data_IF_371165422575
#
_entry.id   IF_371165422575
#
_cell.length_a   1.000
_cell.length_b   1.000
_cell.length_c   1.000
_cell.angle_alpha   90.00
_cell.angle_beta   90.00
_cell.angle_gamma   90.00
#
_symmetry.space_group_name_H-M   'P 1'
#
loop_
_entity.id
_entity.type
_entity.pdbx_description
1 polymer ?
#
# COMPACT_ATOMS: atom_id res chain seq x y z
N UNK A 1 15.71 -8.93 -2.61
CA UNK A 1 14.88 -9.39 -1.78
C UNK A 1 14.10 -8.93 -1.01
N UNK A 2 14.69 -7.44 -1.17
CA UNK A 2 13.24 -6.79 0.39
C UNK A 2 12.41 -6.15 -0.45
N UNK A 3 12.08 -5.99 -2.05
CA UNK A 3 10.69 -5.80 -2.74
C UNK A 3 9.41 -6.68 -2.08
N UNK A 4 9.70 -8.20 -2.45
CA UNK A 4 9.02 -9.14 -2.71
C UNK A 4 8.55 -9.24 -1.11
N UNK A 5 9.01 -9.35 0.28
CA UNK A 5 8.90 -8.95 1.28
C UNK A 5 8.17 -7.97 2.33
N UNK A 6 8.54 -6.46 1.15
CA UNK A 6 7.81 -5.40 1.66
C UNK A 6 6.33 -5.93 1.48
N UNK A 7 6.01 -6.09 -0.34
CA UNK A 7 4.78 -6.30 -0.87
C UNK A 7 4.34 -7.19 -0.15
N UNK A 8 4.74 -8.23 0.31
CA UNK A 8 4.16 -9.52 1.32
C UNK A 8 3.32 -8.75 2.74
N UNK A 9 4.42 -8.33 3.05
CA UNK A 9 4.25 -7.70 4.36
C UNK A 9 3.46 -6.37 4.34
N UNK A 10 3.54 -5.48 3.50
CA UNK A 10 2.67 -4.87 2.96
C UNK A 10 0.55 -5.13 2.72
N UNK A 11 0.69 -6.10 1.82
CA UNK A 11 -0.34 -6.92 1.76
C UNK A 11 -1.33 -7.41 3.00
N UNK A 12 -0.30 -8.38 3.42
CA UNK A 12 -0.74 -8.87 5.00
C UNK A 12 -1.16 -7.80 6.30
N UNK A 13 -0.63 -6.87 5.95
CA UNK A 13 -0.77 -5.85 7.17
C UNK A 13 -1.82 -5.02 6.58
N UNK A 14 -2.28 -4.73 5.58
CA UNK A 14 -3.32 -3.92 4.44
C UNK A 14 -4.53 -4.64 5.09
N UNK A 15 -4.32 -5.83 4.52
CA UNK A 15 -5.66 -7.13 5.15
C UNK A 15 -5.82 -7.00 6.46
N UNK A 16 -5.36 -7.17 7.38
CA UNK A 16 -5.62 -7.06 8.82
C UNK A 16 -5.55 -5.76 10.02
N UNK A 17 -5.50 -4.92 9.20
CA UNK A 17 -5.31 -2.98 9.64
C UNK A 17 -7.06 -2.97 9.22
N UNK A 18 -7.33 -2.99 7.45
CA UNK A 18 -8.63 -2.78 6.87
C UNK A 18 -9.90 -3.39 7.90
N UNK A 19 -9.46 -4.45 8.56
CA UNK A 19 -10.53 -5.30 9.56
C UNK A 19 -10.85 -4.51 10.89
N UNK A 20 -9.77 -3.55 10.96
CA UNK A 20 -10.43 -3.13 12.54
C UNK A 20 -10.41 -1.59 12.45
N UNK A 21 -9.76 -1.14 11.44
CA UNK A 21 -9.64 0.74 11.26
C UNK A 21 -10.31 1.10 10.13
N UNK A 22 -10.27 2.49 9.50
CA UNK A 22 -10.27 3.01 8.37
C UNK A 22 -8.97 3.01 7.73
N UNK A 23 -8.91 3.10 6.33
CA UNK A 23 -7.79 3.68 5.40
C UNK A 23 -6.96 4.27 5.88
N UNK A 24 -7.42 5.34 6.63
CA UNK A 24 -5.96 5.78 7.21
C UNK A 24 -5.13 5.18 7.89
N UNK A 25 -6.02 4.36 8.90
CA UNK A 25 -5.25 3.62 9.36
C UNK A 25 -4.47 2.21 9.15
N UNK A 26 -4.52 1.66 7.47
CA UNK A 26 -3.48 1.52 6.69
C UNK A 26 -2.51 2.28 6.02
N UNK A 27 -2.92 3.03 5.99
CA UNK A 27 -1.92 3.85 5.34
C UNK A 27 -0.63 4.83 5.95
N UNK A 28 -1.23 5.05 7.63
CA UNK A 28 -0.50 4.80 8.56
C UNK A 28 0.76 3.70 8.89
N UNK A 29 -0.28 2.12 8.77
CA UNK A 29 0.52 1.30 9.00
C UNK A 29 1.95 1.30 7.96
N UNK A 30 1.29 1.61 6.92
CA UNK A 30 2.26 0.85 5.31
C UNK A 30 3.41 2.06 5.53
N UNK A 31 2.94 2.84 6.23
CA UNK A 31 4.40 4.32 6.56
C UNK A 31 5.18 3.75 7.61
N UNK A 32 4.61 3.15 8.96
CA UNK A 32 5.09 2.51 10.13
C UNK A 32 6.59 1.33 9.36
N UNK A 33 5.41 0.23 8.87
CA UNK A 33 6.23 -0.50 7.67
C UNK A 33 7.55 -0.10 7.08
N UNK A 34 6.64 0.84 6.41
CA UNK A 34 8.16 1.61 5.41
C UNK A 34 9.57 1.72 6.10
N UNK A 35 9.33 2.35 7.30
CA UNK A 35 10.17 3.58 7.70
C UNK A 35 11.02 2.42 8.80
N UNK A 36 10.19 0.48 8.87
CA UNK A 36 10.78 -0.31 10.35
C UNK A 36 11.95 -1.39 8.72
N UNK A 37 11.17 -1.51 7.91
CA UNK A 37 11.93 -2.16 6.85
C UNK A 37 13.38 -1.50 6.44
N UNK A 38 13.02 -0.42 5.77
CA UNK A 38 13.92 0.18 5.00
C UNK A 38 14.50 0.04 3.92
N UNK A 39 12.86 -0.25 2.62
CA UNK A 39 12.94 -0.71 1.75
C UNK A 39 14.01 0.66 0.54
N UNK A 40 14.08 -0.08 -0.38
CA UNK A 40 14.93 1.15 -1.39
C UNK A 40 13.23 1.68 -1.83
N UNK A 41 13.77 3.15 -2.62
CA UNK A 41 12.97 3.82 -2.97
C UNK A 41 11.96 3.91 -3.80
N UNK A 42 12.47 2.21 -4.66
CA UNK A 42 11.79 1.61 -5.55
C UNK A 42 10.42 0.47 -5.10
N UNK A 43 11.05 -0.21 -4.33
CA UNK A 43 10.77 -1.27 -3.29
C UNK A 43 9.51 -0.74 -2.61
N UNK A 44 9.85 0.63 -1.74
CA UNK A 44 8.87 1.26 -0.91
C UNK A 44 7.42 1.47 -1.49
N UNK A 45 7.64 2.19 -2.88
CA UNK A 45 6.66 2.61 -3.83
C UNK A 45 5.59 1.90 -4.19
N UNK A 46 6.22 0.60 -5.36
CA UNK A 46 5.92 -0.36 -5.89
C UNK A 46 5.37 -1.56 -4.90
N UNK A 47 6.21 -1.52 -3.96
CA UNK A 47 5.65 -2.51 -2.73
C UNK A 47 4.55 -2.20 -1.59
N UNK A 48 4.76 -1.48 -1.27
CA UNK A 48 3.75 -0.36 -0.48
C UNK A 48 2.03 -0.43 -1.59
N UNK A 49 2.26 0.16 -3.01
CA UNK A 49 1.64 0.34 -3.90
C UNK A 49 0.60 -0.91 -4.24
N UNK A 50 0.95 -2.13 -4.65
CA UNK A 50 0.60 -3.30 -4.88
C UNK A 50 -0.20 -3.61 -3.93
N UNK A 51 0.95 -3.89 -2.67
CA UNK A 51 0.29 -4.34 -1.49
C UNK A 51 -0.97 -4.67 -1.31
N UNK A 52 -1.25 -2.60 -1.13
CA UNK A 52 -2.75 -1.98 -0.76
C UNK A 52 -3.55 -2.14 -1.76
N UNK A 53 -2.95 -2.26 -3.37
CA UNK A 53 -3.54 -2.30 -4.49
C UNK A 53 -4.53 -4.09 -4.15
N UNK A 54 -3.51 -5.24 -4.43
CA UNK A 54 -4.22 -6.51 -4.57
C UNK A 54 -4.50 -6.86 -2.68
N UNK A 55 -4.63 -6.00 -2.16
CA UNK A 55 -5.24 -6.13 -0.69
C UNK A 55 -6.77 -5.90 -0.74
N UNK A 56 -7.12 -4.38 -1.44
CA UNK A 56 -8.38 -3.93 -1.50
C UNK A 56 -9.39 -4.56 -3.06
N UNK A 57 -8.48 -5.08 -3.78
CA UNK A 57 -9.41 -5.86 -5.23
C UNK A 57 -9.53 -7.69 -4.45
N UNK A 58 -8.43 -7.62 -4.15
CA UNK A 58 -8.75 -9.77 -2.96
C UNK A 58 -9.57 -9.39 -2.10
N UNK A 59 -10.11 -8.53 -1.32
CA UNK A 59 -10.92 -7.81 -0.29
C UNK A 59 -12.71 -7.80 -1.22
N UNK A 60 -12.46 -7.00 -1.76
CA UNK A 60 -13.48 -6.90 -2.85
C UNK A 60 -14.32 -7.76 -3.27
N UNK A 61 -12.95 -8.60 -4.35
CA UNK A 61 -13.92 -9.96 -4.77
C UNK A 61 -14.26 -10.81 -3.44
N UNK A 62 -13.34 -10.85 -2.74
CA UNK A 62 -13.66 -12.23 -1.67
C UNK A 62 -15.36 -11.71 -1.19
N UNK A 63 -15.62 -10.29 -0.67
CA UNK A 63 -16.92 -10.00 -0.56
C UNK A 63 -18.12 -10.24 -1.52
N UNK A 64 -17.32 -10.07 -3.04
CA UNK A 64 -18.67 -10.76 -3.83
C UNK A 64 -18.90 -12.43 -3.73
N UNK A 65 -17.95 -12.82 -4.20
CA UNK A 65 -18.23 -14.39 -3.78
C UNK A 65 -18.47 -15.43 -2.40
N UNK A 66 -18.04 -14.74 -1.42
CA UNK A 66 -18.49 -14.95 -0.18
C UNK A 66 -20.12 -14.18 0.26
N UNK A 67 -20.83 -13.28 0.37
CA UNK A 67 -21.65 -12.51 0.29
C UNK A 67 -22.68 -12.96 -1.03
N UNK A 68 -22.18 -13.02 -2.27
CA UNK A 68 -23.30 -12.77 -3.30
C UNK A 68 -23.77 -11.60 -3.12
N UNK A 69 -23.06 -10.45 -3.09
CA UNK A 69 -23.51 -9.04 -2.61
C UNK A 69 -23.26 -8.43 -4.15
N UNK A 70 -24.43 -7.81 -4.69
CA UNK A 70 -24.10 -6.94 -6.04
C UNK A 70 -23.45 -5.53 -6.06
N UNK A 71 -22.68 -5.71 -4.67
CA UNK A 71 -22.40 -4.14 -4.26
C UNK A 71 -21.12 -3.73 -5.21
N UNK A 72 -20.75 -4.17 -6.40
CA UNK A 72 -19.75 -3.77 -7.27
C UNK A 72 -20.42 -3.26 -8.66
N UNK A 73 -21.82 -3.69 -8.56
CA UNK A 73 -22.44 -3.39 -10.00
C UNK A 73 -23.51 -2.43 -9.50
N UNK A 74 -24.00 -2.14 -8.18
CA UNK A 74 -24.76 -0.89 -7.38
C UNK A 74 -23.92 0.16 -7.32
N UNK A 75 -22.24 -0.32 -7.22
CA UNK A 75 -21.95 1.40 -7.21
C UNK A 75 -21.13 1.20 -8.57
N UNK A 76 -21.13 0.60 -9.40
CA UNK A 76 -21.23 1.10 -10.58
C UNK A 76 -22.44 1.82 -10.98
N UNK A 77 -23.76 1.70 -11.04
CA UNK A 77 -24.24 2.22 -10.97
C UNK A 77 -24.73 3.63 -10.66
N UNK A 78 -24.24 3.99 -9.57
CA UNK A 78 -24.33 5.33 -8.78
C UNK A 78 -22.88 5.63 -9.30
N UNK A 79 -21.85 5.41 -9.46
CA UNK A 79 -20.80 6.26 -10.38
C UNK A 79 -21.17 6.39 -11.77
N UNK A 80 -22.16 6.19 -12.58
CA UNK A 80 -22.67 6.25 -13.48
C UNK A 80 -22.07 5.13 -14.64
N UNK A 81 -20.74 4.19 -14.25
CA UNK A 81 -19.97 3.22 -14.81
C UNK A 81 -20.80 1.90 -14.13
N UNK A 82 -21.29 1.96 -15.72
CA UNK A 82 -22.02 0.29 -15.35
C UNK A 82 -21.28 -0.53 -15.74
N UNK A 83 -20.63 -0.87 -14.76
CA UNK A 83 -19.36 -2.03 -15.30
C UNK A 83 -18.97 -2.30 -14.02
N UNK A 84 -18.88 -3.41 -13.33
CA UNK A 84 -18.04 -3.88 -11.77
C UNK A 84 -16.91 -3.96 -12.54
N UNK A 85 -16.31 -4.41 -13.35
CA UNK A 85 -14.79 -4.44 -13.18
C UNK A 85 -14.24 -2.99 -13.35
N UNK A 86 -14.75 -2.02 -13.92
CA UNK A 86 -14.25 -0.63 -13.98
C UNK A 86 -14.18 -0.17 -12.59
N UNK A 87 -15.11 -0.74 -11.85
CA UNK A 87 -15.30 -0.17 -9.86
C UNK A 87 -13.98 -0.75 -9.94
N UNK A 88 -13.91 -2.30 -9.67
CA UNK A 88 -12.70 -2.81 -9.49
C UNK A 88 -11.25 -2.06 -9.58
N UNK A 89 -10.85 -1.74 -10.97
CA UNK A 89 -9.91 -1.66 -11.43
C UNK A 89 -9.50 0.37 -10.92
N UNK A 90 -10.84 0.54 -10.62
CA UNK A 90 -11.03 2.03 -10.06
C UNK A 90 -10.11 2.07 -8.43
N UNK A 91 -10.54 0.85 -7.97
CA UNK A 91 -10.33 0.31 -6.11
C UNK A 91 -9.13 0.06 -6.16
N UNK A 92 -8.12 -0.35 -7.75
CA UNK A 92 -7.44 -0.84 -7.50
C UNK A 92 -6.05 0.05 -7.88
N UNK A 93 -6.75 0.88 -8.30
CA UNK A 93 -5.71 2.62 -8.61
C UNK A 93 -5.72 3.24 -7.29
N UNK A 94 -7.03 3.37 -6.92
CA UNK A 94 -6.97 3.87 -5.11
C UNK A 94 -6.27 3.35 -4.72
N UNK A 95 -6.19 2.31 -4.57
CA UNK A 95 -5.66 1.50 -3.25
C UNK A 95 -3.84 1.15 -3.41
N UNK A 96 -3.00 1.60 -5.12
CA UNK A 96 -2.23 1.38 -5.38
C UNK A 96 -1.45 2.88 -5.53
N UNK A 97 -1.97 3.74 -5.56
CA UNK A 97 -1.64 5.64 -5.26
C UNK A 97 -1.11 5.52 -3.63
N UNK A 98 -2.67 5.20 -2.63
CA UNK A 98 -2.21 5.49 -1.48
C UNK A 98 -1.40 4.46 -0.46
N UNK A 99 -0.70 3.25 -1.12
CA UNK A 99 0.04 2.53 -1.09
C UNK A 99 0.89 3.03 -1.14
N UNK A 100 1.20 3.47 -1.91
CA UNK A 100 2.70 3.38 -3.32
C UNK A 100 3.07 5.02 -2.26
N UNK A 101 2.21 6.15 -2.18
CA UNK A 101 3.11 7.28 -1.57
C UNK A 101 3.23 6.69 0.04
N UNK A 102 2.32 5.71 0.40
CA UNK A 102 2.54 6.13 2.65
C UNK A 102 3.80 5.04 1.91
N UNK A 103 4.11 4.07 1.57
CA UNK A 103 5.28 3.28 1.63
C UNK A 103 6.46 4.25 1.14
N UNK A 104 6.57 5.09 0.51
CA UNK A 104 7.57 5.81 0.04
C UNK A 104 7.87 7.49 1.18
N UNK A 105 6.87 7.75 1.65
CA UNK A 105 6.46 8.54 2.49
C UNK A 105 7.43 7.81 4.13
N UNK A 106 7.04 6.90 4.32
CA UNK A 106 7.77 5.99 5.35
C UNK A 106 9.79 5.95 5.26
N UNK A 107 9.86 5.41 3.73
CA UNK A 107 11.15 5.52 3.58
C UNK A 107 11.81 6.87 3.40
N UNK A 108 11.26 7.94 2.94
CA UNK A 108 11.59 8.84 3.15
C UNK A 108 12.20 9.64 4.64
N UNK A 109 11.04 9.45 5.35
CA UNK A 109 11.06 9.62 6.77
C UNK A 109 12.22 8.75 7.30
N UNK A 110 12.25 7.90 7.12
CA UNK A 110 14.14 7.09 7.36
C UNK A 110 14.86 7.96 7.21
N UNK A 111 15.12 8.10 5.92
CA UNK A 111 16.17 8.64 5.29
C UNK A 111 16.54 9.91 6.18
N UNK A 112 15.50 10.63 6.59
CA UNK A 112 15.71 12.32 7.21
C UNK A 112 16.19 11.51 8.75
N UNK A 113 15.93 10.99 9.24
CA UNK A 113 16.34 10.39 10.35
C UNK A 113 17.83 10.02 10.42
N UNK A 114 18.24 9.59 8.91
CA UNK A 114 19.03 8.84 9.72
C UNK A 114 20.60 9.97 9.00
N UNK A 115 21.25 10.07 10.41
CA UNK A 115 22.27 10.75 10.16
C UNK A 115 23.14 10.74 9.05
N UNK A 116 23.55 11.44 7.86
CA UNK A 116 25.08 11.50 7.33
C UNK A 116 25.85 10.96 7.69
N UNK A 117 26.87 10.78 7.45
CA UNK A 117 28.27 10.79 8.11
C UNK A 117 28.76 11.62 7.37
N UNK A 118 29.18 12.54 8.67
CA UNK A 118 29.43 14.00 7.93
C UNK A 118 31.13 13.63 8.22
N UNK A 119 31.65 13.12 7.35
CA UNK A 119 33.24 12.92 7.40
C UNK A 119 33.86 13.20 5.28
N UNK A 120 33.74 14.96 5.61
CA UNK A 120 34.41 15.70 4.29
C UNK A 120 35.81 15.27 4.36
N UNK A 121 36.72 14.61 5.37
CA UNK A 121 38.22 14.65 5.57
C UNK A 121 38.56 13.16 6.09
N UNK A 122 38.49 11.97 5.96
CA UNK A 122 38.91 10.76 6.29
C UNK A 122 40.04 10.90 5.11
N UNK A 123 40.98 11.36 5.13
CA UNK A 123 42.13 10.55 4.70
C UNK A 123 41.75 9.40 5.43
N UNK A 124 43.03 8.50 4.46
CA UNK A 124 43.36 6.98 5.59
C UNK A 124 43.78 6.91 6.73
N UNK A 125 43.39 5.96 7.57
CA UNK A 125 44.76 5.24 8.20
C UNK A 125 44.28 4.08 7.39
#
# INVERSE_FOLDING_TARGET
>A
MKFIAFLILSLVLVLLVNGATSYIGAMAAVIVLGTLIHPGSFAAFFGGGFGMALAWTSLALYLKFSTGSDLPEKMGELFGVNSALAILLITAVIGFVLGAFSGLSGHLFWKMIRKKPNNIYRGNP
#
